data_IF_130363068261
#
_entry.id   IF_130363068261
#
_cell.length_a   1.000
_cell.length_b   1.000
_cell.length_c   1.000
_cell.angle_alpha   90.00
_cell.angle_beta   90.00
_cell.angle_gamma   90.00
#
_symmetry.space_group_name_H-M   'P 1'
#
loop_
_entity.id
_entity.type
_entity.pdbx_description
1 polymer ?
#
# COMPACT_ATOMS: atom_id res chain seq x y z
N UNK A 1 1.50 -12.81 26.28
CA UNK A 1 1.83 -11.23 26.21
C UNK A 1 2.69 -10.95 24.80
N UNK A 2 2.79 -9.79 23.99
CA UNK A 2 3.75 -9.56 22.87
C UNK A 2 4.93 -8.16 23.81
N UNK A 3 6.13 -9.04 23.56
CA UNK A 3 7.21 -7.97 24.48
C UNK A 3 6.86 -6.86 23.97
N UNK A 4 7.35 -5.77 24.70
CA UNK A 4 7.24 -4.18 24.61
C UNK A 4 8.19 -4.03 23.33
N UNK A 5 9.37 -4.95 23.04
CA UNK A 5 10.04 -4.33 21.87
C UNK A 5 9.34 -5.11 20.60
N UNK A 6 8.63 -6.49 20.37
CA UNK A 6 7.64 -6.78 19.56
C UNK A 6 6.13 -5.87 19.35
N UNK A 7 5.96 -4.77 20.20
CA UNK A 7 5.07 -4.07 19.80
C UNK A 7 5.62 -2.58 19.29
N UNK A 8 6.85 -2.35 19.66
CA UNK A 8 7.56 -1.02 18.80
C UNK A 8 8.00 -1.71 17.68
N UNK A 9 8.18 -2.75 17.54
CA UNK A 9 9.04 -2.88 15.85
C UNK A 9 7.23 -2.61 14.70
N UNK A 10 6.22 -3.45 15.47
CA UNK A 10 4.82 -3.09 14.89
C UNK A 10 4.79 -2.01 14.79
N UNK A 11 4.81 -1.28 15.58
CA UNK A 11 4.25 0.45 15.32
C UNK A 11 5.41 0.91 14.11
N UNK A 12 6.53 0.91 14.41
CA UNK A 12 7.42 1.18 13.32
C UNK A 12 6.97 0.48 12.08
N UNK A 13 6.53 -0.90 11.94
CA UNK A 13 6.55 -0.95 10.37
C UNK A 13 4.79 -0.86 9.94
N UNK A 14 4.38 -0.13 10.96
CA UNK A 14 3.16 0.18 10.62
C UNK A 14 3.35 1.81 10.23
N UNK A 15 4.10 2.19 10.99
CA UNK A 15 4.74 4.14 10.62
C UNK A 15 4.97 3.87 8.78
N UNK A 16 6.22 3.07 8.91
CA UNK A 16 6.73 2.76 7.50
C UNK A 16 5.66 2.87 6.04
N UNK A 17 4.62 1.98 6.49
CA UNK A 17 3.21 0.98 5.64
C UNK A 17 2.81 2.69 5.45
N UNK A 18 2.50 3.60 6.21
CA UNK A 18 1.73 4.71 6.17
C UNK A 18 2.79 5.66 5.08
N UNK A 19 4.05 5.45 6.00
CA UNK A 19 5.11 6.52 5.08
C UNK A 19 4.94 6.23 3.28
N UNK A 20 4.91 5.16 2.90
CA UNK A 20 4.57 4.71 1.66
C UNK A 20 3.55 4.80 1.13
N UNK A 21 2.63 5.04 1.66
CA UNK A 21 1.27 4.73 0.83
C UNK A 21 1.30 6.39 0.94
N UNK A 22 1.54 7.49 1.28
CA UNK A 22 1.43 9.07 1.39
C UNK A 22 2.15 9.15 0.20
N UNK A 23 3.44 8.19 -0.30
CA UNK A 23 4.91 8.73 -0.96
C UNK A 23 3.80 8.21 -2.34
N UNK A 24 2.62 7.71 -2.65
CA UNK A 24 2.46 7.37 -3.86
C UNK A 24 1.13 8.77 -4.28
N UNK A 25 1.52 8.14 -5.93
CA UNK A 25 0.38 9.14 -6.68
C UNK A 25 -1.08 8.65 -6.17
N UNK A 26 -2.09 10.13 -6.07
CA UNK A 26 -3.38 9.86 -6.03
C UNK A 26 -4.09 8.80 -5.93
N UNK A 27 -3.32 8.69 -7.67
CA UNK A 27 -4.84 7.96 -8.09
C UNK A 27 -4.47 5.68 -7.62
N UNK A 28 -2.82 6.21 -7.80
CA UNK A 28 -2.61 5.09 -7.38
C UNK A 28 -3.09 4.57 -5.61
N UNK A 29 -2.57 5.47 -4.64
CA UNK A 29 -3.50 5.50 -3.07
C UNK A 29 -4.40 5.04 -2.88
N UNK A 30 -5.25 5.56 -4.24
CA UNK A 30 -6.90 5.31 -4.65
C UNK A 30 -6.99 3.78 -4.34
N UNK A 31 -6.37 3.04 -5.56
CA UNK A 31 -7.09 2.02 -5.75
C UNK A 31 -6.31 0.87 -4.81
N UNK A 32 -5.16 1.77 -4.00
CA UNK A 32 -4.94 0.63 -2.98
C UNK A 32 -5.75 0.82 -1.74
N UNK A 33 -6.08 1.83 -1.22
CA UNK A 33 -7.09 2.05 -0.03
C UNK A 33 -8.38 1.36 -0.57
N UNK A 34 -9.22 1.55 -2.12
CA UNK A 34 -10.07 0.65 -2.22
C UNK A 34 -9.79 -0.74 -2.10
N UNK A 35 -8.82 -1.05 -2.12
CA UNK A 35 -8.78 -2.78 -2.15
C UNK A 35 -8.44 -3.27 -1.32
N UNK A 36 -8.14 -2.94 -0.18
CA UNK A 36 -7.21 -3.21 0.83
C UNK A 36 -7.90 -2.54 2.63
N UNK A 37 -8.74 -1.26 2.99
CA UNK A 37 -9.42 -1.19 3.20
C UNK A 37 -11.15 -1.44 3.13
N UNK A 38 -11.43 -1.67 1.80
CA UNK A 38 -13.03 -1.61 1.39
C UNK A 38 -13.27 -3.16 0.54
N UNK A 39 -12.15 -3.93 0.75
CA UNK A 39 -12.05 -5.22 -0.16
C UNK A 39 -12.18 -5.18 -1.19
N UNK A 40 -12.72 -4.00 -2.29
CA UNK A 40 -13.60 -4.19 -3.50
C UNK A 40 -12.41 -4.71 -4.27
N UNK A 41 -13.27 -5.45 -5.30
CA UNK A 41 -12.39 -6.37 -6.64
C UNK A 41 -12.03 -5.42 -7.93
N UNK A 42 -10.98 -5.66 -8.45
CA UNK A 42 -10.75 -4.59 -10.00
C UNK A 42 -11.91 -4.32 -10.61
N UNK A 43 -13.05 -5.23 -10.25
CA UNK A 43 -14.32 -4.63 -11.40
C UNK A 43 -15.18 -3.48 -10.32
N UNK A 44 -15.44 -4.09 -9.31
CA UNK A 44 -16.33 -2.68 -8.40
C UNK A 44 -15.13 -1.61 -8.06
N UNK A 45 -14.02 -1.77 -8.12
CA UNK A 45 -13.17 0.01 -8.53
C UNK A 45 -13.04 0.60 -10.01
N UNK A 46 -13.33 -0.87 -10.68
CA UNK A 46 -12.89 0.11 -12.27
C UNK A 46 -14.47 0.62 -12.15
N UNK A 47 -15.36 0.45 -11.94
CA UNK A 47 -17.29 0.67 -11.67
C UNK A 47 -17.36 2.22 -10.75
N UNK A 48 -16.74 2.09 -9.64
CA UNK A 48 -16.63 3.43 -8.50
C UNK A 48 -15.95 4.50 -9.33
N UNK A 49 -14.41 4.25 -9.93
CA UNK A 49 -13.85 5.00 -10.57
C UNK A 49 -14.29 5.85 -11.83
N UNK A 50 -14.81 4.86 -12.67
CA UNK A 50 -15.39 4.96 -14.32
C UNK A 50 -13.72 4.90 -15.11
N UNK A 51 -13.10 3.79 -14.41
CA UNK A 51 -12.03 3.68 -15.53
C UNK A 51 -12.06 2.16 -15.92
N UNK A 52 -11.18 1.64 -16.93
CA UNK A 52 -11.32 0.05 -17.26
C UNK A 52 -10.63 -0.48 -16.05
N UNK A 53 -10.80 -2.15 -16.07
CA UNK A 53 -10.24 -2.70 -15.18
C UNK A 53 -8.86 -2.94 -15.36
N UNK A 54 -8.31 -2.69 -16.62
CA UNK A 54 -7.32 -2.72 -16.89
C UNK A 54 -6.14 -1.89 -16.40
N UNK A 55 -7.15 0.08 -16.14
CA UNK A 55 -6.64 0.77 -15.63
C UNK A 55 -6.55 0.74 -14.21
N UNK A 56 -7.36 0.15 -12.92
CA UNK A 56 -7.56 -0.36 -12.01
C UNK A 56 -6.22 -0.63 -11.45
N UNK A 57 -5.95 -2.19 -12.61
CA UNK A 57 -4.80 -3.25 -11.98
C UNK A 57 -3.43 -2.62 -12.39
N UNK A 58 -3.60 -1.62 -13.20
CA UNK A 58 -2.04 -0.60 -14.06
C UNK A 58 -2.00 -0.28 -12.51
N UNK A 59 -3.06 1.03 -12.27
CA UNK A 59 -2.58 1.76 -10.81
C UNK A 59 -1.65 1.01 -10.10
N UNK A 60 -3.01 -0.10 -9.14
CA UNK A 60 -2.28 -1.07 -8.31
C UNK A 60 -0.77 -1.86 -8.45
N UNK A 61 -0.52 -2.19 -9.71
CA UNK A 61 0.62 -2.55 -10.10
C UNK A 61 1.76 -1.11 -9.65
N UNK A 62 1.22 -0.18 -10.41
CA UNK A 62 2.38 1.06 -9.94
C UNK A 62 2.38 1.46 -8.77
N UNK A 63 1.21 1.05 -7.78
CA UNK A 63 1.45 1.78 -6.45
C UNK A 63 2.65 0.49 -5.84
N UNK A 64 2.45 -0.79 -5.90
CA UNK A 64 3.18 -1.50 -5.46
C UNK A 64 4.73 -1.73 -6.12
N UNK A 65 5.03 -1.05 -7.13
CA UNK A 65 6.38 -0.79 -7.80
C UNK A 65 7.38 -0.04 -7.29
N UNK A 66 6.12 1.46 -6.94
CA UNK A 66 7.04 2.40 -6.38
C UNK A 66 6.91 2.15 -5.11
N UNK A 67 6.33 1.63 -4.14
CA UNK A 67 6.12 1.38 -2.80
C UNK A 67 7.45 0.87 -2.46
N UNK A 68 8.07 -0.43 -3.65
CA UNK A 68 9.23 -1.15 -3.16
C UNK A 68 10.17 -0.52 -3.58
N UNK A 69 10.05 0.46 -4.65
CA UNK A 69 11.36 1.53 -4.98
C UNK A 69 11.47 2.16 -3.85
N UNK A 70 10.76 2.63 -3.07
CA UNK A 70 10.91 3.76 -1.69
C UNK A 70 11.61 2.75 -0.85
N UNK A 71 11.25 2.11 -1.11
CA UNK A 71 11.90 1.09 0.61
C UNK A 71 13.15 0.80 0.38
N UNK A 72 13.28 0.43 -1.25
CA UNK A 72 14.40 0.14 -1.49
C UNK A 72 15.68 1.36 -1.11
N UNK A 73 15.04 2.51 -1.57
CA UNK A 73 16.02 4.00 -1.98
C UNK A 73 16.45 4.62 -0.13
N UNK A 74 15.14 4.04 0.71
CA UNK A 74 14.85 4.73 2.72
C UNK A 74 15.82 3.44 3.12
N UNK A 75 16.01 2.15 2.69
CA UNK A 75 16.10 1.13 3.68
C UNK A 75 14.99 0.52 4.02
N UNK A 76 14.37 0.76 4.31
CA UNK A 76 12.77 0.07 5.02
C UNK A 76 12.82 -1.08 5.15
N UNK A 77 12.50 -1.78 6.17
CA UNK A 77 12.51 -3.36 6.03
C UNK A 77 11.20 -3.67 6.81
N UNK A 78 9.88 -4.09 6.38
CA UNK A 78 8.43 -4.36 6.92
C UNK A 78 8.24 -6.29 7.04
N UNK A 79 9.94 -6.92 7.84
CA UNK A 79 9.92 -7.83 7.86
C UNK A 79 10.20 -7.94 9.31
N UNK A 80 9.77 -9.02 10.20
CA UNK A 80 10.21 -9.41 11.41
C UNK A 80 11.14 -10.41 10.94
N UNK A 81 12.87 -10.28 11.24
CA UNK A 81 13.23 -11.51 11.21
C UNK A 81 14.19 -11.64 12.44
#
# INVERSE_FOLDING_TARGET
EMHAEDQMIQDQIHQDVRDLLECLPEEQREVVHMRIERELSFQEIADETGVSINTALGRMRYALINMRRTMEERGVQLTLN
#
